data_IF_330282044457
#
_entry.id   IF_330282044457
#
_cell.length_a   1.000
_cell.length_b   1.000
_cell.length_c   1.000
_cell.angle_alpha   90.00
_cell.angle_beta   90.00
_cell.angle_gamma   90.00
#
_symmetry.space_group_name_H-M   'P 1'
#
loop_
_entity.id
_entity.type
_entity.pdbx_description
1 polymer ?
#
# COMPACT_ATOMS: atom_id res chain seq x y z
N UNK A 1 -33.11 5.52 -7.66
CA UNK A 1 -32.14 6.05 -8.19
C UNK A 1 -31.58 6.33 -6.82
N UNK A 2 -31.69 7.26 -5.96
CA UNK A 2 -30.24 8.17 -5.44
C UNK A 2 -30.08 7.44 -3.71
N UNK A 3 -30.81 6.28 -3.86
CA UNK A 3 -30.07 5.26 -1.63
C UNK A 3 -29.54 4.09 -2.79
N UNK A 4 -29.61 3.98 -3.97
CA UNK A 4 -28.75 3.20 -4.64
C UNK A 4 -27.16 3.44 -4.84
N UNK A 5 -27.13 4.66 -5.43
CA UNK A 5 -26.19 5.03 -5.53
C UNK A 5 -25.53 5.73 -4.27
N UNK A 6 -25.73 5.72 -3.06
CA UNK A 6 -25.63 6.44 -1.99
C UNK A 6 -25.11 4.82 -1.28
N UNK A 7 -25.76 3.55 -1.27
CA UNK A 7 -25.09 2.70 -1.09
C UNK A 7 -23.92 2.12 -2.00
N UNK A 8 -23.70 2.40 -2.96
CA UNK A 8 -22.56 1.46 -3.81
C UNK A 8 -21.40 2.52 -3.73
N UNK A 9 -21.57 4.02 -3.08
CA UNK A 9 -20.94 4.89 -2.72
C UNK A 9 -20.20 4.38 -1.36
N UNK A 10 -20.43 3.39 -0.02
CA UNK A 10 -20.25 3.00 1.09
C UNK A 10 -19.38 1.96 0.43
N UNK A 11 -20.01 1.80 -0.28
CA UNK A 11 -18.92 -0.08 -0.45
C UNK A 11 -17.66 0.14 -1.50
N UNK A 12 -18.09 0.99 -2.14
CA UNK A 12 -16.94 1.71 -2.86
C UNK A 12 -15.64 2.33 -1.64
N UNK A 13 -16.33 2.79 -1.02
CA UNK A 13 -15.39 3.64 0.12
C UNK A 13 -14.85 2.40 1.23
N UNK A 14 -15.36 1.76 1.37
CA UNK A 14 -15.01 0.32 2.71
C UNK A 14 -13.79 -0.32 1.52
N UNK A 15 -14.14 -0.66 0.24
CA UNK A 15 -13.34 -1.17 -0.14
C UNK A 15 -12.18 -0.69 -0.71
N UNK A 16 -12.11 0.61 -1.06
CA UNK A 16 -11.20 1.52 -1.35
C UNK A 16 -9.82 1.42 0.03
N UNK A 17 -10.52 1.30 1.41
CA UNK A 17 -9.93 1.00 2.52
C UNK A 17 -9.61 0.02 2.65
N UNK A 18 -10.19 -0.65 2.58
CA UNK A 18 -9.05 -2.38 2.13
C UNK A 18 -8.10 -2.31 1.41
N UNK A 19 -7.85 -2.04 0.15
CA UNK A 19 -6.78 -1.76 -0.68
C UNK A 19 -5.79 -0.90 -0.10
N UNK A 20 -5.86 -0.01 0.32
CA UNK A 20 -5.13 0.93 0.97
C UNK A 20 -4.20 0.17 2.21
N UNK A 21 -5.07 -0.51 3.15
CA UNK A 21 -4.70 -1.47 4.33
C UNK A 21 -3.55 -2.48 3.87
N UNK A 22 -4.29 -2.84 2.51
CA UNK A 22 -3.65 -4.41 2.04
C UNK A 22 -1.96 -3.95 1.19
N UNK A 23 -2.32 -2.46 0.88
CA UNK A 23 -0.87 -2.38 -0.07
C UNK A 23 0.53 -1.97 0.94
N UNK A 24 -0.07 -1.30 1.88
CA UNK A 24 0.60 -0.69 3.05
C UNK A 24 1.04 -1.89 3.97
N UNK A 25 0.28 -2.80 4.64
CA UNK A 25 0.70 -4.20 4.80
C UNK A 25 1.86 -4.72 4.02
N UNK A 26 1.36 -4.57 2.66
CA UNK A 26 2.18 -5.42 1.60
C UNK A 26 3.84 -4.91 1.78
N UNK A 27 3.93 -3.85 1.63
CA UNK A 27 5.07 -2.92 1.97
C UNK A 27 5.81 -2.79 2.91
N UNK A 28 5.06 -2.93 4.39
CA UNK A 28 5.70 -3.12 4.97
C UNK A 28 6.13 -4.23 5.19
N UNK A 29 5.47 -5.57 5.23
CA UNK A 29 6.05 -6.85 4.72
C UNK A 29 7.30 -6.92 3.80
N UNK A 30 7.24 -6.64 3.06
CA UNK A 30 8.70 -6.35 2.03
C UNK A 30 9.53 -5.76 2.45
N UNK A 31 9.35 -4.83 2.80
CA UNK A 31 10.36 -3.98 4.18
C UNK A 31 11.23 -4.84 5.36
N UNK A 32 10.22 -5.26 5.81
CA UNK A 32 10.52 -5.94 7.00
C UNK A 32 11.78 -7.38 6.63
N UNK A 33 11.12 -8.01 5.21
CA UNK A 33 12.05 -9.08 4.92
C UNK A 33 13.22 -8.96 3.69
N UNK A 34 13.14 -7.75 3.58
CA UNK A 34 14.23 -7.02 3.13
C UNK A 34 15.56 -7.55 3.36
N UNK A 35 16.53 -8.45 2.97
CA UNK A 35 18.18 -7.90 3.38
C UNK A 35 18.88 -6.93 3.65
N UNK A 36 19.59 -6.86 4.35
CA UNK A 36 20.38 -5.84 4.47
C UNK A 36 21.29 -5.05 3.29
N UNK A 37 20.98 -3.87 2.98
CA UNK A 37 21.75 -3.43 1.74
C UNK A 37 22.98 -3.48 1.67
N UNK A 38 23.42 -4.21 0.60
CA UNK A 38 24.82 -4.63 0.39
C UNK A 38 25.68 -3.94 0.14
N UNK A 39 27.03 -4.49 0.80
CA UNK A 39 28.57 -3.34 1.22
C UNK A 39 28.72 -2.65 -0.12
N UNK A 40 29.18 -1.14 -0.40
CA UNK A 40 29.03 -0.43 -1.54
C UNK A 40 27.76 -0.36 -1.95
N UNK A 41 26.38 -0.74 -1.95
CA UNK A 41 25.45 -0.25 -2.99
C UNK A 41 25.08 1.19 -2.40
N UNK A 42 25.86 1.92 -1.07
CA UNK A 42 25.79 3.78 -0.38
C UNK A 42 26.75 4.37 -1.53
N UNK A 43 27.57 3.93 -2.66
CA UNK A 43 28.38 4.06 -3.50
C UNK A 43 27.33 4.45 -4.79
N UNK A 44 25.98 3.94 -5.06
CA UNK A 44 25.21 4.13 -6.10
C UNK A 44 24.38 4.66 -5.93
N UNK A 45 24.63 5.64 -4.87
CA UNK A 45 23.57 6.78 -4.27
C UNK A 45 24.21 7.88 -5.05
N UNK A 46 22.74 8.49 -5.82
CA UNK A 46 23.35 10.25 -6.74
C UNK A 46 23.41 11.29 -5.54
N UNK A 47 23.29 11.29 -3.99
CA UNK A 47 23.50 12.06 -3.61
C UNK A 47 24.50 11.98 -2.26
#
# INVERSE_FOLDING_TARGET
>A
MQKHVMKLTKYLASFALMIVALNVNTSCLFAAHQPKLPSGATKLRKF
#
